data_IF_405293434521
#
_entry.id   IF_405293434521
#
_cell.length_a   1.000
_cell.length_b   1.000
_cell.length_c   1.000
_cell.angle_alpha   90.00
_cell.angle_beta   90.00
_cell.angle_gamma   90.00
#
_symmetry.space_group_name_H-M   'P 1'
#
loop_
_entity.id
_entity.type
_entity.pdbx_description
1 polymer ?
#
# COMPACT_ATOMS: atom_id res chain seq x y z
N UNK A 1 -1.19 25.71 -41.39
CA UNK A 1 -0.94 27.25 -40.01
C UNK A 1 -2.32 27.77 -39.81
N UNK A 2 -3.28 27.11 -38.86
CA UNK A 2 -4.23 27.48 -38.40
C UNK A 2 -4.03 27.20 -36.93
N UNK A 3 -4.70 28.06 -35.97
CA UNK A 3 -4.39 27.72 -34.47
C UNK A 3 -5.11 27.27 -33.58
N UNK A 4 -5.45 26.88 -32.74
CA UNK A 4 -5.97 26.75 -31.84
C UNK A 4 -5.25 27.08 -29.93
N UNK A 5 -5.27 28.30 -29.83
CA UNK A 5 -5.98 29.16 -29.03
C UNK A 5 -6.49 28.29 -27.49
N UNK A 6 -5.71 29.04 -26.60
CA UNK A 6 -6.08 28.90 -25.33
C UNK A 6 -7.11 30.50 -25.10
N UNK A 7 -7.96 30.99 -24.49
CA UNK A 7 -8.83 31.88 -24.36
C UNK A 7 -7.83 33.30 -23.63
N UNK A 8 -6.78 33.46 -23.47
CA UNK A 8 -6.06 34.89 -23.61
C UNK A 8 -4.57 34.09 -24.22
N UNK A 9 -4.66 34.49 -25.06
CA UNK A 9 -3.29 34.61 -25.99
C UNK A 9 -2.41 35.15 -25.51
N UNK A 10 -1.05 34.59 -24.87
CA UNK A 10 0.32 35.35 -24.32
C UNK A 10 1.28 33.81 -24.50
N UNK A 11 2.52 34.29 -25.50
CA UNK A 11 2.97 32.67 -25.80
C UNK A 11 4.09 33.59 -24.42
N UNK A 12 4.04 32.51 -23.21
CA UNK A 12 5.21 32.67 -22.31
C UNK A 12 6.28 32.56 -22.55
N UNK A 13 6.94 34.02 -21.70
CA UNK A 13 8.91 34.37 -22.01
C UNK A 13 9.32 33.40 -21.13
N UNK A 14 10.37 33.23 -21.46
CA UNK A 14 11.37 32.19 -21.05
C UNK A 14 11.85 31.88 -19.14
N UNK A 15 11.51 33.27 -18.93
CA UNK A 15 11.42 33.39 -17.07
C UNK A 15 9.76 34.12 -16.43
N UNK A 16 9.04 32.84 -17.47
CA UNK A 16 7.44 32.94 -16.66
C UNK A 16 7.38 32.00 -15.51
N UNK A 17 7.20 32.29 -14.01
CA UNK A 17 6.78 30.96 -13.01
C UNK A 17 5.23 30.82 -12.98
N UNK A 18 5.65 29.08 -12.95
CA UNK A 18 4.70 27.98 -13.08
C UNK A 18 4.12 28.34 -11.48
N UNK A 19 2.80 28.98 -11.39
CA UNK A 19 1.91 28.93 -10.33
C UNK A 19 1.20 27.45 -10.25
N UNK A 20 1.21 26.84 -9.19
CA UNK A 20 0.02 26.19 -8.93
C UNK A 20 -0.94 26.13 -7.87
N UNK A 21 -2.15 26.78 -7.81
CA UNK A 21 -3.02 26.99 -6.69
C UNK A 21 -3.83 25.78 -5.88
N UNK A 22 -3.63 25.97 -4.92
CA UNK A 22 -4.80 25.25 -4.42
C UNK A 22 -6.39 25.10 -4.72
N UNK A 23 -7.69 24.69 -4.86
CA UNK A 23 -8.76 24.82 -5.03
C UNK A 23 -9.52 24.84 -4.04
N UNK A 24 -9.14 24.55 -2.93
CA UNK A 24 -9.48 25.16 -1.28
C UNK A 24 -9.19 25.81 -0.67
N UNK A 25 -9.91 26.99 -0.36
CA UNK A 25 -9.59 28.47 0.81
C UNK A 25 -8.78 27.52 2.04
N UNK A 26 -7.42 27.71 2.04
CA UNK A 26 -7.44 27.51 4.11
C UNK A 26 -7.76 28.48 4.74
N UNK A 27 -8.29 27.86 5.92
CA UNK A 27 -8.90 28.34 6.96
C UNK A 27 -7.91 28.81 8.12
N UNK A 28 -7.97 30.27 8.94
CA UNK A 28 -6.93 30.67 9.83
C UNK A 28 -7.28 29.71 11.19
N UNK A 29 -6.27 29.36 11.64
CA UNK A 29 -6.12 28.82 13.12
C UNK A 29 -6.57 27.36 12.82
N UNK A 30 -6.40 26.96 11.88
CA UNK A 30 -6.88 25.32 11.64
C UNK A 30 -5.34 24.63 11.25
N UNK A 31 -5.33 23.61 11.20
CA UNK A 31 -4.06 22.52 10.87
C UNK A 31 -4.13 22.06 9.60
N UNK A 32 -3.39 22.28 8.52
CA UNK A 32 -3.83 22.07 7.01
C UNK A 32 -2.53 20.82 6.69
N UNK A 33 -2.87 20.25 6.05
CA UNK A 33 -1.86 18.96 5.07
C UNK A 33 -2.01 19.38 4.00
N UNK A 34 -0.15 19.60 3.31
CA UNK A 34 0.23 19.68 1.80
C UNK A 34 1.27 18.89 1.91
N UNK A 35 0.94 18.51 0.39
CA UNK A 35 1.76 17.45 -0.16
C UNK A 35 2.11 18.64 -1.69
N UNK A 36 3.34 18.35 -2.12
CA UNK A 36 3.77 19.06 -3.31
C UNK A 36 4.73 18.21 -3.69
N UNK A 37 4.95 17.45 -5.00
CA UNK A 37 5.75 17.01 -6.12
C UNK A 37 5.92 17.32 -7.17
N UNK A 38 6.82 16.24 -8.18
CA UNK A 38 6.40 16.45 -9.33
C UNK A 38 6.68 14.40 -9.83
N UNK A 39 5.81 14.77 -11.06
CA UNK A 39 5.50 13.55 -11.94
C UNK A 39 5.82 13.44 -13.69
N UNK A 40 7.39 13.55 -13.91
CA UNK A 40 7.28 13.30 -15.05
C UNK A 40 7.21 15.66 -15.15
N UNK A 41 6.39 15.97 -16.02
CA UNK A 41 6.03 17.18 -16.60
C UNK A 41 5.40 17.70 -15.31
N UNK A 42 4.31 16.57 -14.47
CA UNK A 42 3.57 17.44 -13.75
C UNK A 42 3.88 18.19 -12.51
N UNK A 43 3.18 18.74 -12.34
CA UNK A 43 3.70 19.71 -10.95
C UNK A 43 2.36 19.30 -10.13
N UNK A 44 1.93 18.81 -8.91
CA UNK A 44 1.02 18.59 -8.15
C UNK A 44 1.28 19.32 -7.06
N UNK A 45 0.28 19.71 -7.16
CA UNK A 45 -0.40 20.24 -5.09
C UNK A 45 -1.39 19.30 -4.67
N UNK A 46 -1.22 18.99 -3.58
CA UNK A 46 -2.55 18.55 -3.17
C UNK A 46 -2.34 19.16 -1.63
N UNK A 47 -3.80 19.69 -1.18
CA UNK A 47 -4.09 20.33 0.08
C UNK A 47 -5.81 19.71 0.80
N UNK A 48 -5.57 18.76 1.86
CA UNK A 48 -6.39 18.48 2.28
C UNK A 48 -7.61 17.78 1.74
N UNK A 49 -7.04 16.38 1.04
CA UNK A 49 -7.68 16.24 0.19
C UNK A 49 -7.76 16.48 -1.83
N UNK A 50 -7.65 17.55 -1.46
CA UNK A 50 -7.78 17.99 -3.00
C UNK A 50 -6.56 18.03 -3.77
N UNK A 51 -6.80 17.68 -4.72
CA UNK A 51 -5.10 17.83 -6.06
C UNK A 51 -5.13 18.80 -7.20
N UNK A 52 -4.55 19.80 -7.09
CA UNK A 52 -4.55 20.50 -8.21
C UNK A 52 -2.76 20.03 -8.82
N UNK A 53 -2.58 20.63 -10.43
CA UNK A 53 -1.39 20.06 -10.99
C UNK A 53 -1.19 21.44 -12.24
N UNK A 54 -0.50 21.27 -12.82
CA UNK A 54 -0.04 22.48 -14.05
C UNK A 54 0.98 21.45 -15.01
N UNK A 55 1.07 21.89 -16.19
CA UNK A 55 2.05 20.45 -16.84
C UNK A 55 2.72 21.26 -17.41
N UNK A 56 4.40 21.23 -17.16
CA UNK A 56 5.58 22.38 -18.00
C UNK A 56 5.65 21.63 -19.60
N UNK A 57 5.69 22.64 -20.32
CA UNK A 57 6.62 22.74 -22.15
C UNK A 57 7.32 21.82 -22.17
N UNK A 58 7.45 21.42 -23.50
CA UNK A 58 8.45 20.27 -23.74
C UNK A 58 9.66 20.37 -24.02
N UNK A 59 9.92 21.91 -23.84
CA UNK A 59 10.95 23.19 -23.82
C UNK A 59 11.57 23.43 -23.00
N UNK A 60 11.05 23.37 -21.86
CA UNK A 60 10.63 23.72 -20.22
C UNK A 60 11.32 22.63 -19.64
N UNK A 61 12.45 21.77 -19.86
CA UNK A 61 13.20 21.05 -18.94
C UNK A 61 13.57 21.71 -17.89
N UNK A 62 13.14 21.22 -16.60
CA UNK A 62 14.14 21.49 -15.35
C UNK A 62 15.39 20.74 -15.21
N UNK A 63 16.69 21.04 -15.86
CA UNK A 63 17.49 20.71 -15.63
C UNK A 63 18.28 21.00 -14.33
N UNK A 64 18.53 20.08 -14.08
CA UNK A 64 18.99 20.18 -12.61
C UNK A 64 18.20 21.15 -11.41
N UNK A 65 18.42 20.59 -10.00
CA UNK A 65 17.95 20.88 -8.96
C UNK A 65 18.09 22.54 -8.54
N UNK A 66 19.25 23.26 -9.09
CA UNK A 66 19.08 24.34 -9.42
C UNK A 66 18.15 25.57 -9.13
N UNK A 67 16.91 24.67 -9.58
CA UNK A 67 15.73 25.82 -9.33
C UNK A 67 15.17 25.94 -7.98
N UNK A 68 15.24 26.90 -7.63
CA UNK A 68 13.98 27.09 -6.14
C UNK A 68 13.17 26.67 -6.25
N UNK A 69 12.36 26.30 -5.76
CA UNK A 69 10.78 26.20 -5.35
C UNK A 69 10.84 27.15 -4.26
N UNK A 70 9.40 27.61 -4.64
CA UNK A 70 9.18 28.78 -3.38
C UNK A 70 7.74 28.27 -3.24
N UNK A 71 7.19 28.31 -1.68
CA UNK A 71 6.50 27.98 -1.40
C UNK A 71 5.51 29.08 -0.50
N UNK A 72 4.24 29.74 -0.05
CA UNK A 72 4.20 31.09 -0.21
C UNK A 72 2.62 30.75 -0.12
N UNK A 73 1.66 32.32 0.92
CA UNK A 73 0.72 31.97 1.11
C UNK A 73 0.11 33.48 0.44
N UNK A 74 -0.99 33.47 -0.47
CA UNK A 74 -1.45 34.99 -0.90
C UNK A 74 -1.85 35.98 0.20
N UNK A 75 -1.56 36.92 0.17
CA UNK A 75 -2.02 38.21 0.93
C UNK A 75 -3.52 37.93 0.97
N UNK A 76 -3.93 37.77 2.33
CA UNK A 76 -5.33 38.32 2.27
C UNK A 76 -5.34 39.97 3.12
N UNK A 77 -4.82 40.88 2.25
CA UNK A 77 -5.52 42.12 2.99
C UNK A 77 -6.70 42.78 1.91
N UNK A 78 -7.68 42.30 2.81
CA UNK A 78 -9.02 43.01 3.31
C UNK A 78 -9.57 43.75 4.80
N UNK A 79 -9.25 44.29 5.04
CA UNK A 79 -9.84 45.06 6.63
C UNK A 79 -11.19 43.54 7.27
N UNK A 80 -10.54 43.14 8.42
CA UNK A 80 -11.30 43.16 9.67
C UNK A 80 -10.34 43.67 11.23
N UNK A 81 -10.10 44.60 11.47
CA UNK A 81 -10.17 44.68 12.91
C UNK A 81 -10.66 43.89 13.65
N UNK A 82 -10.29 43.26 14.72
CA UNK A 82 -11.01 42.02 15.75
C UNK A 82 -10.07 42.42 17.14
N UNK A 83 -10.89 43.32 17.65
CA UNK A 83 -10.39 43.75 19.18
C UNK A 83 -9.75 42.62 19.91
N UNK A 84 -9.26 41.74 20.58
CA UNK A 84 -8.97 41.37 22.16
C UNK A 84 -8.76 39.97 21.77
N UNK A 85 -8.07 39.57 22.67
CA UNK A 85 -6.98 39.64 24.02
C UNK A 85 -5.61 38.54 24.01
N UNK A 86 -4.82 39.62 24.14
CA UNK A 86 -3.31 39.06 25.20
C UNK A 86 -2.70 37.83 24.47
N UNK A 87 -1.37 37.72 24.76
CA UNK A 87 -0.04 38.35 24.92
C UNK A 87 1.16 38.61 23.61
N UNK A 88 1.52 39.52 23.80
CA UNK A 88 3.13 39.85 23.42
C UNK A 88 3.82 39.47 22.08
N UNK A 89 3.99 40.36 21.11
CA UNK A 89 5.20 40.51 20.30
C UNK A 89 6.10 39.37 19.92
N UNK A 90 6.09 39.38 18.73
CA UNK A 90 7.33 39.86 17.42
C UNK A 90 7.66 38.65 16.59
N UNK A 91 6.75 39.12 15.28
CA UNK A 91 7.73 39.18 13.85
C UNK A 91 8.82 38.24 12.94
N UNK A 92 8.29 37.32 11.94
CA UNK A 92 8.67 36.15 11.53
C UNK A 92 10.28 36.43 10.59
N UNK A 93 11.27 35.56 10.51
CA UNK A 93 11.89 35.70 10.06
C UNK A 93 13.16 34.84 9.58
N UNK A 94 12.54 33.57 8.56
CA UNK A 94 13.04 32.44 8.26
C UNK A 94 13.67 30.94 8.80
N UNK A 95 13.60 29.89 8.20
CA UNK A 95 14.83 28.42 8.64
C UNK A 95 15.55 28.01 7.29
N UNK A 96 17.02 27.92 7.96
CA UNK A 96 17.69 27.30 6.89
C UNK A 96 17.81 25.75 7.34
N UNK A 97 17.64 24.92 6.82
CA UNK A 97 18.15 23.73 7.32
C UNK A 97 19.44 23.30 6.67
N UNK A 98 19.76 21.65 7.62
CA UNK A 98 21.60 21.63 7.49
C UNK A 98 21.34 20.58 6.30
N UNK A 99 22.64 20.74 5.68
CA UNK A 99 23.05 19.31 4.76
C UNK A 99 22.53 17.92 4.58
N UNK A 100 21.41 17.95 4.36
CA UNK A 100 21.06 16.44 3.97
C UNK A 100 20.48 16.40 2.66
N UNK A 101 21.73 16.02 1.69
CA UNK A 101 21.29 15.69 0.15
C UNK A 101 21.76 17.32 -0.89
N UNK A 102 23.07 18.30 -0.06
CA UNK A 102 23.92 18.78 -0.83
C UNK A 102 22.91 19.93 -1.09
N UNK A 103 21.78 20.56 -0.89
CA UNK A 103 20.78 21.36 -1.29
C UNK A 103 20.76 22.57 0.01
N UNK A 104 19.70 23.57 -0.13
CA UNK A 104 19.14 24.73 0.79
C UNK A 104 17.75 24.39 0.36
N UNK A 105 16.96 24.28 1.40
CA UNK A 105 15.43 24.58 1.77
C UNK A 105 15.26 25.32 2.99
N UNK A 106 14.92 26.79 2.21
CA UNK A 106 14.06 28.11 2.89
C UNK A 106 12.77 27.42 4.03
N UNK A 107 12.20 27.68 4.91
CA UNK A 107 10.94 27.42 5.19
C UNK A 107 10.26 28.77 5.93
N UNK A 108 9.44 29.10 5.24
CA UNK A 108 8.81 30.59 6.42
C UNK A 108 9.26 31.86 5.88
N UNK A 109 10.14 31.89 4.83
CA UNK A 109 10.54 32.94 3.90
C UNK A 109 11.67 33.16 3.93
N UNK A 110 12.39 33.91 2.77
CA UNK A 110 13.84 33.89 2.68
C UNK A 110 14.51 35.28 3.44
N UNK A 111 15.96 35.15 3.96
CA UNK A 111 16.59 36.28 4.29
C UNK A 111 16.58 37.76 3.68
N UNK A 112 16.35 37.48 2.36
CA UNK A 112 16.21 38.74 1.42
C UNK A 112 15.05 38.21 0.25
N UNK A 113 13.94 38.90 0.07
CA UNK A 113 12.86 38.29 -0.54
C UNK A 113 12.93 39.02 -1.81
N UNK A 114 13.88 39.98 -2.13
CA UNK A 114 13.98 40.89 -2.97
C UNK A 114 14.82 39.63 -4.11
N UNK A 115 15.35 38.41 -3.97
CA UNK A 115 15.98 37.40 -4.75
C UNK A 115 14.84 36.27 -5.04
N UNK A 116 13.31 36.49 -5.15
CA UNK A 116 12.12 36.04 -5.62
C UNK A 116 12.16 35.97 -6.81
N UNK A 117 11.58 35.51 -7.97
CA UNK A 117 11.53 35.93 -9.35
C UNK A 117 9.92 36.56 -9.03
N UNK A 118 10.19 37.60 -10.57
CA UNK A 118 8.80 38.09 -10.42
C UNK A 118 8.01 37.22 -10.69
N UNK A 119 6.20 37.60 -10.39
CA UNK A 119 5.30 36.76 -10.53
C UNK A 119 5.42 35.31 -9.72
N UNK A 120 6.28 35.06 -8.96
CA UNK A 120 6.37 33.63 -7.61
C UNK A 120 5.38 34.03 -6.38
N UNK A 121 4.75 35.08 -6.44
CA UNK A 121 3.33 35.74 -5.58
C UNK A 121 2.50 36.64 -5.81
N UNK A 122 1.39 36.76 -5.62
CA UNK A 122 0.44 37.19 -6.24
C UNK A 122 0.39 38.67 -5.73
N UNK A 123 1.23 39.19 -5.21
CA UNK A 123 1.70 40.47 -4.81
C UNK A 123 3.07 40.70 -4.15
N UNK A 124 2.92 41.90 -2.97
CA UNK A 124 4.35 41.94 -2.61
C UNK A 124 5.21 40.72 -1.65
N UNK A 125 5.73 39.96 -1.79
CA UNK A 125 6.46 38.98 -1.11
C UNK A 125 6.43 39.11 0.31
N UNK A 126 5.67 38.24 0.90
CA UNK A 126 5.47 38.49 2.73
C UNK A 126 6.10 36.90 3.16
N UNK A 127 6.62 37.18 4.20
CA UNK A 127 7.18 36.17 4.73
C UNK A 127 5.65 35.42 5.51
N UNK A 128 5.72 34.07 5.39
CA UNK A 128 4.79 33.46 6.15
C UNK A 128 4.88 33.34 7.54
N UNK A 129 3.75 33.40 8.40
CA UNK A 129 3.23 33.75 9.44
C UNK A 129 2.11 33.04 10.12
N UNK A 130 2.43 31.76 11.29
CA UNK A 130 1.59 30.82 11.36
C UNK A 130 2.92 29.35 11.66
N UNK A 131 1.87 28.54 11.78
CA UNK A 131 2.11 27.41 12.74
C UNK A 131 2.95 26.07 11.61
N UNK A 132 4.31 25.17 11.47
CA UNK A 132 4.35 24.33 10.41
C UNK A 132 5.02 23.41 11.17
N UNK A 133 4.79 22.31 11.57
CA UNK A 133 4.96 20.83 11.88
C UNK A 133 5.19 19.26 10.53
N UNK A 134 5.83 18.56 11.59
CA UNK A 134 5.83 17.39 10.07
C UNK A 134 6.25 17.66 8.89
N UNK A 135 7.39 18.48 8.71
CA UNK A 135 7.99 18.19 7.01
C UNK A 135 8.36 17.02 6.85
N UNK A 136 8.19 16.44 5.84
CA UNK A 136 8.61 15.54 4.89
C UNK A 136 9.38 15.19 3.93
N UNK A 137 10.52 15.05 3.37
CA UNK A 137 11.06 15.12 1.75
C UNK A 137 10.97 13.50 2.00
N UNK A 138 10.53 13.52 0.13
CA UNK A 138 11.00 11.80 -0.15
C UNK A 138 10.37 10.94 0.74
N UNK A 139 9.06 10.85 1.93
CA UNK A 139 8.78 10.52 2.83
C UNK A 139 9.08 10.31 4.06
N UNK A 140 11.01 11.11 4.12
CA UNK A 140 11.65 10.92 5.39
C UNK A 140 11.16 12.15 6.11
N UNK A 141 10.82 11.99 7.08
CA UNK A 141 10.58 12.51 8.23
C UNK A 141 11.32 14.02 8.40
N UNK A 142 11.82 15.17 8.15
CA UNK A 142 12.94 16.30 8.82
C UNK A 142 12.38 16.42 10.47
N UNK A 143 13.00 16.74 11.34
CA UNK A 143 12.56 16.78 12.79
C UNK A 143 13.23 18.46 12.35
N UNK A 144 12.13 19.23 13.02
CA UNK A 144 12.37 20.78 13.09
C UNK A 144 13.22 21.16 14.13
N UNK A 145 14.35 20.57 14.74
CA UNK A 145 15.31 20.85 16.00
C UNK A 145 16.11 21.36 15.35
N UNK A 146 17.21 21.51 16.09
CA UNK A 146 18.82 22.33 16.08
C UNK A 146 19.69 21.46 15.13
N UNK A 147 19.47 19.98 15.10
CA UNK A 147 20.41 19.59 14.44
C UNK A 147 19.80 19.27 12.82
N UNK A 148 18.60 19.65 12.70
CA UNK A 148 18.35 19.62 11.15
C UNK A 148 18.01 21.40 10.73
N UNK A 149 18.53 22.43 11.79
CA UNK A 149 18.12 23.96 11.21
C UNK A 149 19.62 23.99 11.64
N UNK A 150 19.90 24.81 10.16
CA UNK A 150 21.61 25.41 9.89
C UNK A 150 21.69 26.98 10.64
N UNK A 151 20.25 27.56 10.02
CA UNK A 151 19.92 28.93 10.75
C UNK A 151 18.22 29.33 10.86
N UNK A 152 18.01 30.24 12.09
CA UNK A 152 16.87 30.81 11.80
C UNK A 152 16.32 32.28 12.57
N UNK A 153 16.11 32.96 11.82
CA UNK A 153 14.97 34.28 13.02
C UNK A 153 13.79 34.02 13.04
N UNK A 154 13.84 34.27 14.11
CA UNK A 154 12.23 35.41 14.83
C UNK A 154 11.62 33.78 14.87
N UNK A 155 11.65 32.82 15.48
CA UNK A 155 10.99 31.39 14.77
C UNK A 155 10.93 31.33 17.07
N UNK A 156 9.53 30.43 17.18
CA UNK A 156 8.93 30.74 18.63
C UNK A 156 8.55 29.07 18.54
N UNK A 157 8.19 28.28 19.28
CA UNK A 157 7.22 26.95 20.02
C UNK A 157 5.97 27.72 19.70
N UNK A 158 5.80 27.05 18.03
CA UNK A 158 3.89 27.82 17.74
C UNK A 158 3.21 27.40 19.02
N UNK A 159 3.12 26.51 19.86
CA UNK A 159 2.12 26.26 21.08
C UNK A 159 2.49 26.41 22.66
N UNK A 160 3.89 26.82 22.48
CA UNK A 160 4.32 27.80 23.80
C UNK A 160 4.60 26.51 25.14
N UNK A 161 4.52 25.61 25.00
CA UNK A 161 4.83 24.53 25.62
C UNK A 161 5.85 23.52 25.30
N UNK A 162 6.21 22.67 26.31
CA UNK A 162 6.93 21.32 26.56
C UNK A 162 5.89 20.38 25.32
N UNK A 163 4.97 20.37 24.66
CA UNK A 163 3.97 19.82 24.27
C UNK A 163 4.39 19.84 22.42
N UNK A 164 5.27 21.22 22.58
CA UNK A 164 5.89 21.57 21.29
C UNK A 164 6.03 20.02 20.07
N UNK A 165 6.00 20.17 19.19
CA UNK A 165 6.29 19.12 18.06
C UNK A 165 5.73 17.83 17.61
N UNK A 166 6.44 16.94 17.29
CA UNK A 166 6.37 15.47 17.07
C UNK A 166 7.20 14.59 18.13
N UNK A 167 6.64 15.14 19.91
CA UNK A 167 7.47 14.62 20.87
C UNK A 167 6.72 12.99 20.76
N UNK A 168 5.32 13.17 20.66
CA UNK A 168 4.49 11.46 20.83
C UNK A 168 4.48 11.46 18.95
N UNK A 169 5.41 10.15 19.43
CA UNK A 169 5.07 9.12 18.05
C UNK A 169 3.86 8.45 17.77
N UNK A 170 3.87 7.79 16.28
CA UNK A 170 2.61 7.06 15.85
C UNK A 170 0.88 7.39 15.99
N UNK A 171 1.04 9.26 16.64
CA UNK A 171 -0.12 10.00 17.11
C UNK A 171 -0.36 9.68 18.00
N UNK A 172 0.57 9.17 19.04
CA UNK A 172 0.43 9.55 20.54
C UNK A 172 -0.05 11.19 20.93
N UNK A 173 -1.01 11.40 22.07
CA UNK A 173 -1.41 12.47 22.69
C UNK A 173 -0.49 12.91 23.96
N UNK A 174 0.02 14.27 23.29
CA UNK A 174 0.65 15.02 24.61
C UNK A 174 0.06 15.36 25.82
N UNK A 175 0.66 15.47 26.95
CA UNK A 175 -0.09 16.30 28.35
C UNK A 175 0.96 16.46 28.91
N UNK A 176 0.78 17.32 29.89
CA UNK A 176 1.75 18.06 31.18
C UNK A 176 1.55 17.54 32.20
N UNK A 177 2.59 17.25 33.02
CA UNK A 177 2.22 17.07 34.13
C UNK A 177 1.55 18.31 35.26
N UNK A 178 2.38 18.30 36.24
CA UNK A 178 2.22 19.71 37.63
C UNK A 178 3.33 20.14 37.68
N UNK A 179 4.22 19.56 37.19
CA UNK A 179 5.93 20.49 36.85
C UNK A 179 6.14 21.12 35.97
N UNK A 180 5.04 21.29 34.96
CA UNK A 180 5.02 21.25 33.04
C UNK A 180 6.01 20.69 32.23
N UNK A 181 6.17 19.37 32.68
CA UNK A 181 6.78 18.00 32.07
C UNK A 181 5.72 17.37 30.70
N UNK A 182 6.33 17.05 30.01
CA UNK A 182 5.53 16.42 28.82
C UNK A 182 5.63 15.37 28.71
N UNK A 183 4.42 14.35 28.92
CA UNK A 183 4.23 13.18 28.45
C UNK A 183 3.18 12.97 27.60
N UNK A 184 3.35 11.53 26.87
CA UNK A 184 2.97 11.36 26.40
C UNK A 184 1.71 9.67 26.68
N UNK A 185 0.55 10.43 25.95
CA UNK A 185 -0.78 8.74 25.98
C UNK A 185 -0.51 7.99 25.02
N UNK A 186 0.10 6.87 24.61
CA UNK A 186 0.13 5.87 23.60
C UNK A 186 -0.98 5.49 22.95
N UNK A 187 -0.91 5.40 21.75
CA UNK A 187 -1.95 4.30 21.08
C UNK A 187 -1.79 2.93 21.71
N UNK A 188 -3.14 1.85 21.71
CA UNK A 188 -2.69 0.41 22.65
C UNK A 188 -1.54 -0.34 22.02
N UNK A 189 -1.11 -0.18 20.87
CA UNK A 189 -0.14 -0.82 19.71
C UNK A 189 1.30 -0.36 20.01
N UNK A 190 1.50 0.94 20.67
CA UNK A 190 3.07 1.52 21.02
C UNK A 190 3.23 1.87 22.68
N UNK A 191 4.29 1.82 23.01
CA UNK A 191 4.62 1.89 24.34
C UNK A 191 6.05 3.00 24.16
N UNK A 192 6.47 3.60 25.93
CA UNK A 192 7.61 4.20 25.96
C UNK A 192 7.40 5.77 26.12
N UNK A 193 7.98 6.51 26.11
CA UNK A 193 7.80 7.91 26.97
C UNK A 193 7.49 8.80 26.01
N UNK A 194 8.09 8.05 24.47
CA UNK A 194 7.56 8.81 23.36
C UNK A 194 6.39 8.67 22.25
N UNK A 195 6.04 7.05 23.05
CA UNK A 195 5.41 6.24 21.84
C UNK A 195 6.33 5.79 20.56
N UNK A 196 7.52 5.88 20.88
CA UNK A 196 8.40 5.06 19.84
C UNK A 196 8.77 3.91 19.65
N UNK A 197 8.11 2.57 20.61
CA UNK A 197 8.14 1.33 20.91
C UNK A 197 7.26 0.87 20.12
N UNK A 198 6.80 -0.61 19.35
CA UNK A 198 6.04 -1.16 19.62
C UNK A 198 5.63 -2.10 20.70
N UNK A 199 4.07 -1.99 20.90
CA UNK A 199 4.09 -2.82 22.41
C UNK A 199 4.28 -4.07 22.51
N UNK A 200 5.11 -4.51 23.47
CA UNK A 200 5.03 -6.40 23.41
C UNK A 200 3.59 -6.66 23.63
N UNK A 201 3.44 -8.59 23.05
CA UNK A 201 2.34 -9.04 23.40
C UNK A 201 1.93 -9.23 24.65
N UNK A 202 2.99 -9.06 25.84
CA UNK A 202 2.56 -9.15 26.98
C UNK A 202 1.45 -7.91 27.71
N UNK A 203 1.57 -6.52 26.48
CA UNK A 203 0.70 -5.35 26.69
C UNK A 203 -0.10 -4.95 26.19
N UNK A 204 -0.03 -5.45 24.58
CA UNK A 204 -1.01 -5.33 23.77
C UNK A 204 -1.62 -6.66 23.59
N UNK A 205 -3.00 -6.90 22.92
CA UNK A 205 -3.61 -8.23 22.71
C UNK A 205 -4.27 -8.02 21.34
N UNK A 206 -3.83 -8.79 20.08
CA UNK A 206 -4.70 -8.78 18.55
C UNK A 206 -6.35 -8.76 19.48
N UNK A 207 -6.66 -8.19 18.31
CA UNK A 207 -8.32 -8.44 18.81
C UNK A 207 -9.54 -9.65 18.14
N UNK A 208 -10.40 -9.92 18.54
CA UNK A 208 -11.05 -10.89 18.46
C UNK A 208 -10.67 -12.44 18.04
N UNK A 209 -9.56 -12.60 19.30
CA UNK A 209 -8.95 -13.48 19.64
C UNK A 209 -7.87 -13.95 18.73
N UNK A 210 -7.23 -13.18 18.12
CA UNK A 210 -6.18 -13.16 17.21
C UNK A 210 -4.82 -13.51 18.08
N UNK A 211 -3.55 -14.20 17.62
CA UNK A 211 -3.00 -14.67 18.29
C UNK A 211 -1.35 -13.54 18.06
N UNK A 212 -1.24 -13.18 19.39
CA UNK A 212 0.36 -12.24 19.16
C UNK A 212 1.66 -13.36 19.29
N UNK A 213 2.27 -12.38 18.29
CA UNK A 213 3.34 -13.43 18.08
C UNK A 213 5.13 -12.31 18.11
N UNK A 214 5.80 -12.45 18.94
CA UNK A 214 6.71 -11.74 18.77
C UNK A 214 8.02 -12.18 18.02
N UNK A 215 8.76 -10.95 17.06
CA UNK A 215 9.39 -11.30 15.87
C UNK A 215 10.64 -11.50 16.50
N UNK A 216 11.60 -12.27 16.16
CA UNK A 216 13.04 -12.28 16.26
C UNK A 216 13.91 -11.06 16.27
N UNK A 217 14.21 -10.29 17.86
CA UNK A 217 14.97 -9.37 17.85
C UNK A 217 14.26 -8.68 18.73
N UNK A 218 12.38 -9.11 19.27
CA UNK A 218 11.95 -8.13 20.75
C UNK A 218 11.38 -6.63 20.64
N UNK A 219 11.03 -6.40 19.13
CA UNK A 219 10.86 -4.80 19.27
C UNK A 219 9.77 -4.99 18.16
N UNK A 220 9.36 -6.17 17.21
CA UNK A 220 8.05 -6.02 16.42
C UNK A 220 7.25 -7.36 16.54
N UNK A 221 5.81 -6.97 16.73
CA UNK A 221 5.19 -8.14 16.71
C UNK A 221 4.18 -8.16 15.63
N UNK A 222 3.72 -9.24 15.53
CA UNK A 222 2.52 -9.39 14.55
C UNK A 222 1.09 -10.72 15.08
N UNK A 223 0.12 -9.77 14.43
CA UNK A 223 -1.21 -10.57 15.15
C UNK A 223 -1.58 -11.92 14.12
N UNK A 224 -1.37 -12.85 14.16
CA UNK A 224 -2.25 -13.97 13.11
C UNK A 224 -3.45 -14.10 14.06
N UNK A 225 -4.88 -13.77 13.05
CA UNK A 225 -6.03 -13.24 12.68
C UNK A 225 -6.22 -14.78 12.60
N UNK A 226 -7.64 -15.30 13.47
CA UNK A 226 -8.49 -16.10 13.18
C UNK A 226 -9.73 -16.02 12.25
N UNK A 227 -9.84 -17.07 11.81
CA UNK A 227 -10.76 -17.18 10.56
C UNK A 227 -11.76 -16.17 10.53
N UNK A 228 -11.93 -15.48 9.42
CA UNK A 228 -13.41 -14.54 9.45
C UNK A 228 -12.49 -13.05 9.73
N UNK A 229 -11.26 -12.65 10.42
CA UNK A 229 -10.56 -11.39 10.81
C UNK A 229 -9.40 -11.14 9.83
N UNK A 230 -9.09 -10.06 9.65
CA UNK A 230 -8.01 -10.26 8.87
C UNK A 230 -7.42 -8.16 9.60
N UNK A 231 -6.55 -8.12 8.86
CA UNK A 231 -5.23 -6.37 8.64
C UNK A 231 -4.24 -6.74 10.31
N UNK A 232 -3.72 -5.64 10.39
CA UNK A 232 -2.40 -5.92 10.97
C UNK A 232 -2.89 -6.01 12.70
N UNK A 233 -4.21 -6.09 13.17
CA UNK A 233 -4.44 -6.33 14.66
C UNK A 233 -5.96 -6.95 14.35
N UNK A 234 -6.22 -7.39 13.48
CA UNK A 234 -7.58 -8.64 13.77
C UNK A 234 -8.83 -7.83 13.67
N UNK A 235 -8.85 -6.62 13.95
CA UNK A 235 -9.90 -5.50 13.72
C UNK A 235 -11.23 -6.04 12.12
N UNK A 236 -10.60 -5.90 11.36
CA UNK A 236 -11.46 -6.42 10.18
C UNK A 236 -11.66 -7.06 10.02
N UNK A 237 -13.35 -7.83 10.05
CA UNK A 237 -14.08 -8.47 9.57
C UNK A 237 -14.51 -9.05 8.32
N UNK A 238 -13.44 -10.08 7.77
CA UNK A 238 -14.22 -10.16 5.79
C UNK A 238 -15.33 -10.02 5.91
N UNK A 239 -15.92 -9.33 4.87
CA UNK A 239 -17.68 -9.00 4.81
C UNK A 239 -17.82 -10.53 4.28
N UNK A 240 -19.06 -10.49 3.91
CA UNK A 240 -19.77 -11.39 3.28
C UNK A 240 -19.89 -11.16 2.23
N UNK A 241 -18.60 -11.89 1.03
CA UNK A 241 -19.34 -11.84 -0.49
C UNK A 241 -17.71 -12.50 -0.73
N UNK A 242 -17.23 -12.61 -2.50
CA UNK A 242 -16.41 -13.13 -2.84
C UNK A 242 -15.27 -12.50 -2.48
N UNK A 243 -14.01 -12.91 -2.13
CA UNK A 243 -12.60 -12.45 -1.89
C UNK A 243 -12.22 -11.93 -2.82
N UNK A 244 -11.61 -10.36 -2.59
CA UNK A 244 -11.09 -9.46 -3.15
C UNK A 244 -9.51 -9.89 -2.75
N UNK A 245 -8.76 -9.77 -3.95
CA UNK A 245 -7.21 -10.32 -3.95
C UNK A 245 -6.43 -8.89 -4.43
N UNK A 246 -5.74 -8.11 -3.69
CA UNK A 246 -5.19 -6.88 -4.22
C UNK A 246 -3.67 -7.42 -4.83
N UNK A 247 -2.86 -8.18 -4.85
CA UNK A 247 -1.66 -8.66 -5.08
C UNK A 247 -0.85 -8.81 -3.77
N UNK A 248 -1.21 -9.23 -2.97
CA UNK A 248 -0.44 -9.01 -1.69
C UNK A 248 -1.15 -10.21 -0.73
N UNK A 249 -2.23 -10.41 -1.50
CA UNK A 249 -3.28 -11.44 -0.32
C UNK A 249 -2.91 -12.63 -0.61
N UNK A 250 -3.51 -13.59 0.14
CA UNK A 250 -3.48 -15.02 0.10
C UNK A 250 -4.26 -15.83 1.28
N UNK A 251 -5.22 -16.74 0.59
CA UNK A 251 -5.89 -18.01 1.42
C UNK A 251 -5.31 -19.13 1.45
N UNK A 252 -5.08 -19.59 3.21
CA UNK A 252 -4.64 -21.10 3.52
C UNK A 252 -5.37 -22.49 3.63
N UNK A 253 -5.61 -23.26 2.76
CA UNK A 253 -6.00 -24.46 3.24
C UNK A 253 -5.12 -25.73 3.42
N UNK A 254 -5.40 -25.91 4.45
CA UNK A 254 -4.37 -26.93 5.17
C UNK A 254 -4.74 -28.08 5.86
N UNK A 255 -6.61 -28.55 5.47
CA UNK A 255 -7.17 -29.80 6.15
C UNK A 255 -8.15 -30.29 5.10
N UNK A 256 -7.25 -30.92 4.10
CA UNK A 256 -8.74 -31.28 2.91
C UNK A 256 -9.09 -32.65 3.20
N UNK A 257 -7.82 -33.31 4.42
CA UNK A 257 -8.47 -35.00 4.53
C UNK A 257 -9.10 -34.88 5.74
N UNK A 258 -9.55 -33.51 6.86
CA UNK A 258 -10.51 -33.99 7.38
C UNK A 258 -11.92 -33.15 6.92
N UNK A 259 -11.86 -33.33 5.70
CA UNK A 259 -13.36 -33.06 5.00
C UNK A 259 -13.60 -33.95 4.16
N UNK A 260 -12.88 -35.34 4.19
CA UNK A 260 -12.91 -36.33 3.48
C UNK A 260 -13.58 -37.56 3.96
N UNK A 261 -13.45 -37.51 5.44
CA UNK A 261 -13.71 -38.47 6.29
C UNK A 261 -15.32 -38.78 6.68
N UNK A 262 -15.99 -39.64 6.00
CA UNK A 262 -17.11 -40.55 6.19
C UNK A 262 -16.60 -41.61 6.73
N UNK A 263 -17.31 -42.05 8.19
CA UNK A 263 -17.46 -42.53 8.72
C UNK A 263 -17.98 -43.79 8.07
N UNK A 264 -17.29 -44.67 7.74
CA UNK A 264 -16.90 -45.99 7.25
C UNK A 264 -15.97 -46.95 7.12
N UNK A 265 -16.14 -48.27 7.72
CA UNK A 265 -14.82 -49.06 7.51
C UNK A 265 -15.90 -49.57 5.87
N UNK A 266 -15.03 -49.69 5.03
CA UNK A 266 -14.87 -50.17 3.52
C UNK A 266 -13.56 -49.86 3.46
N UNK A 267 -13.04 -51.59 3.21
CA UNK A 267 -11.32 -51.27 2.24
C UNK A 267 -12.26 -51.57 1.00
N UNK A 268 -12.04 -50.48 0.55
CA UNK A 268 -12.65 -49.96 -0.87
C UNK A 268 -10.90 -50.31 -1.84
N UNK A 269 -10.86 -51.02 -2.69
CA UNK A 269 -9.82 -51.16 -3.78
C UNK A 269 -9.47 -49.60 -3.93
N UNK A 270 -8.11 -49.80 -4.17
CA UNK A 270 -7.21 -48.23 -4.85
C UNK A 270 -7.42 -48.11 -5.93
N UNK A 271 -8.50 -48.21 -6.79
CA UNK A 271 -8.70 -47.93 -8.02
C UNK A 271 -8.62 -46.14 -8.78
N UNK A 272 -8.70 -45.00 -9.29
CA UNK A 272 -7.93 -44.20 -9.87
C UNK A 272 -8.65 -43.19 -9.96
N UNK A 273 -8.92 -42.55 -8.28
CA UNK A 273 -10.00 -41.76 -8.28
C UNK A 273 -9.21 -40.45 -8.98
N UNK A 274 -9.40 -39.80 -9.76
CA UNK A 274 -9.21 -38.73 -10.55
C UNK A 274 -9.42 -37.45 -9.71
N UNK A 275 -8.08 -36.93 -9.08
CA UNK A 275 -8.33 -35.71 -8.23
C UNK A 275 -8.44 -33.89 -8.85
N UNK A 276 -9.30 -33.62 -8.05
CA UNK A 276 -9.71 -32.26 -9.32
C UNK A 276 -9.39 -31.11 -8.20
N UNK A 277 -9.63 -29.47 -8.72
CA UNK A 277 -9.53 -28.54 -7.86
C UNK A 277 -9.90 -27.60 -9.09
N UNK A 278 -10.94 -26.60 -8.76
CA UNK A 278 -11.83 -26.07 -9.72
C UNK A 278 -11.98 -24.57 -9.04
N UNK A 279 -12.15 -23.51 -9.85
CA UNK A 279 -11.87 -21.96 -9.46
C UNK A 279 -12.81 -21.16 -10.00
N UNK A 280 -13.81 -20.46 -9.56
CA UNK A 280 -14.43 -19.28 -10.09
C UNK A 280 -13.85 -17.62 -9.91
N UNK A 281 -13.03 -17.50 -11.25
CA UNK A 281 -13.00 -16.16 -10.82
C UNK A 281 -12.86 -15.25 -11.94
N UNK A 282 -12.79 -13.70 -11.26
CA UNK A 282 -12.79 -12.60 -12.24
C UNK A 282 -11.43 -11.24 -12.20
N UNK A 283 -11.19 -11.21 -13.19
CA UNK A 283 -9.91 -10.25 -13.32
C UNK A 283 -9.63 -9.36 -14.24
N UNK A 284 -9.02 -8.38 -13.88
CA UNK A 284 -8.91 -7.82 -15.38
C UNK A 284 -7.19 -7.24 -15.25
N UNK A 285 -6.34 -8.13 -14.49
CA UNK A 285 -4.96 -8.42 -14.72
C UNK A 285 -4.40 -9.22 -15.36
N UNK A 286 -3.52 -9.07 -16.44
CA UNK A 286 -2.78 -10.26 -17.44
C UNK A 286 -1.71 -11.17 -16.64
N UNK A 287 -1.71 -11.18 -15.45
CA UNK A 287 -0.55 -11.92 -14.74
C UNK A 287 -0.96 -12.00 -12.92
N UNK A 288 -1.24 -13.32 -12.57
CA UNK A 288 -1.42 -13.43 -11.13
C UNK A 288 -1.34 -14.99 -10.68
N UNK A 289 -0.97 -15.44 -9.98
CA UNK A 289 -0.75 -16.74 -9.19
C UNK A 289 -1.90 -17.21 -8.74
N UNK A 290 -3.03 -18.22 -9.18
CA UNK A 290 -4.30 -18.29 -8.31
C UNK A 290 -4.48 -19.65 -7.36
N UNK A 291 -3.52 -20.59 -7.66
CA UNK A 291 -3.24 -21.55 -6.50
C UNK A 291 -1.67 -22.05 -6.57
N UNK A 292 -1.14 -22.34 -5.86
CA UNK A 292 0.13 -22.98 -5.62
C UNK A 292 -0.21 -23.99 -4.53
N UNK A 293 0.15 -25.14 -4.24
CA UNK A 293 0.51 -26.20 -3.21
C UNK A 293 1.97 -26.78 -3.77
N UNK A 294 2.86 -26.81 -2.56
CA UNK A 294 4.27 -27.96 -2.67
C UNK A 294 4.00 -28.74 -1.51
N UNK A 295 4.86 -29.92 -1.85
CA UNK A 295 5.54 -31.11 -0.83
C UNK A 295 6.90 -31.10 -0.82
N UNK A 296 7.81 -31.91 -0.38
CA UNK A 296 9.22 -31.61 -0.22
C UNK A 296 9.81 -31.93 -1.69
N UNK A 297 9.68 -33.02 -2.39
CA UNK A 297 9.65 -32.83 -3.86
C UNK A 297 9.03 -32.40 -5.15
N UNK A 298 7.94 -32.30 -5.06
CA UNK A 298 7.35 -31.51 -6.03
C UNK A 298 6.36 -30.06 -5.79
N UNK A 299 5.96 -29.33 -6.68
CA UNK A 299 5.22 -27.89 -6.82
C UNK A 299 4.06 -28.00 -7.90
N UNK A 300 3.34 -27.43 -7.74
CA UNK A 300 2.26 -26.73 -8.87
C UNK A 300 1.73 -25.40 -8.54
N UNK A 301 1.53 -24.67 -9.54
CA UNK A 301 1.42 -23.66 -9.74
C UNK A 301 0.17 -23.24 -10.91
N UNK A 302 -1.03 -22.57 -10.94
CA UNK A 302 -2.02 -22.56 -11.81
C UNK A 302 -2.06 -20.63 -11.45
N UNK A 303 -2.44 -20.34 -12.82
CA UNK A 303 -2.83 -18.62 -13.07
C UNK A 303 -2.57 -18.50 -14.16
N UNK A 304 -2.58 -17.23 -14.33
CA UNK A 304 -2.74 -16.34 -15.36
C UNK A 304 -1.31 -15.57 -15.90
N UNK A 305 -0.92 -16.14 -17.18
CA UNK A 305 0.54 -15.35 -17.49
C UNK A 305 0.73 -14.61 -18.84
N UNK A 306 1.03 -13.21 -19.12
CA UNK A 306 0.49 -12.83 -20.15
C UNK A 306 -1.00 -12.52 -20.76
N UNK A 307 -2.23 -12.67 -19.54
CA UNK A 307 -3.69 -12.99 -20.78
C UNK A 307 -3.90 -14.39 -20.32
N UNK A 308 -2.97 -15.29 -20.67
CA UNK A 308 -3.20 -16.55 -20.76
C UNK A 308 -3.26 -17.37 -19.52
N UNK A 309 -4.37 -18.58 -19.45
CA UNK A 309 -4.86 -19.28 -17.90
C UNK A 309 -3.40 -20.62 -18.25
N UNK A 310 -2.64 -20.86 -17.30
CA UNK A 310 -1.23 -21.31 -17.07
C UNK A 310 -1.32 -22.21 -15.58
N UNK A 311 -1.15 -23.40 -16.33
CA UNK A 311 -0.27 -24.60 -14.77
C UNK A 311 0.85 -24.85 -15.45
N UNK A 312 1.61 -24.96 -14.23
CA UNK A 312 2.83 -25.39 -14.57
C UNK A 312 3.32 -25.97 -13.10
N UNK A 313 4.15 -27.23 -13.07
CA UNK A 313 4.69 -28.75 -12.30
C UNK A 313 6.10 -29.06 -12.44
N UNK A 314 6.45 -29.42 -11.61
CA UNK A 314 7.90 -29.83 -11.38
C UNK A 314 7.80 -31.14 -10.57
N UNK A 315 8.82 -31.89 -10.56
CA UNK A 315 9.60 -32.54 -9.44
C UNK A 315 10.98 -32.94 -9.30
N UNK A 316 11.48 -32.98 -8.28
CA UNK A 316 12.96 -32.65 -8.09
C UNK A 316 13.38 -31.64 -8.58
N UNK A 317 12.74 -30.34 -8.64
CA UNK A 317 13.40 -28.80 -9.06
C UNK A 317 14.21 -29.07 -10.26
N UNK A 318 13.91 -30.06 -10.96
CA UNK A 318 14.13 -30.33 -12.64
C UNK A 318 13.68 -28.93 -13.29
N UNK A 319 13.62 -28.56 -14.50
CA UNK A 319 12.98 -27.36 -15.22
C UNK A 319 11.46 -27.69 -15.58
N UNK A 320 10.84 -26.91 -14.73
CA UNK A 320 9.04 -26.78 -14.68
C UNK A 320 8.61 -27.13 -16.10
N UNK A 321 7.33 -28.24 -16.03
CA UNK A 321 6.72 -28.48 -17.14
C UNK A 321 5.43 -26.89 -17.33
N UNK A 322 4.79 -26.44 -18.32
CA UNK A 322 3.84 -26.00 -18.18
C UNK A 322 3.08 -26.18 -19.35
N UNK A 323 1.56 -26.18 -19.49
CA UNK A 323 0.71 -25.95 -20.13
C UNK A 323 -0.20 -25.00 -20.31
N UNK A 324 -0.45 -24.14 -21.09
CA UNK A 324 -1.15 -23.10 -21.30
C UNK A 324 -2.64 -23.12 -22.31
N UNK A 325 -3.70 -22.62 -21.71
CA UNK A 325 -4.74 -22.82 -22.74
C UNK A 325 -4.81 -21.75 -23.45
N UNK A 326 -5.40 -21.95 -25.31
CA UNK A 326 -4.67 -21.28 -26.31
C UNK A 326 -5.70 -19.70 -26.04
N UNK A 327 -5.78 -19.17 -26.89
CA UNK A 327 -6.01 -18.17 -26.73
C UNK A 327 -7.52 -17.16 -25.67
N UNK A 328 -7.13 -17.22 -24.87
CA UNK A 328 -8.14 -16.79 -23.74
C UNK A 328 -8.65 -15.50 -23.91
N UNK A 329 -9.85 -14.60 -23.78
CA UNK A 329 -9.97 -13.37 -23.29
C UNK A 329 -10.65 -13.35 -21.83
N UNK A 330 -9.79 -13.89 -20.54
CA UNK A 330 -9.97 -14.33 -19.37
C UNK A 330 -9.52 -13.20 -18.64
N UNK A 331 -9.16 -12.31 -19.21
CA UNK A 331 -8.78 -10.40 -17.75
C UNK A 331 -9.90 -9.48 -18.41
N UNK A 332 -10.84 -9.85 -18.59
CA UNK A 332 -11.83 -8.95 -19.70
C UNK A 332 -13.27 -8.43 -17.64
N UNK A 333 -12.80 -8.49 -16.99
CA UNK A 333 -13.96 -8.63 -15.52
C UNK A 333 -14.75 -9.77 -15.83
N UNK A 334 -15.04 -10.53 -16.41
CA UNK A 334 -16.11 -11.51 -16.53
C UNK A 334 -15.41 -12.65 -15.41
N UNK A 335 -16.51 -13.33 -15.08
CA UNK A 335 -16.44 -14.85 -14.45
C UNK A 335 -16.03 -15.99 -15.09
N UNK A 336 -14.88 -16.73 -14.93
CA UNK A 336 -14.36 -17.60 -15.92
C UNK A 336 -13.93 -18.84 -14.67
N UNK A 337 -14.24 -19.91 -15.00
CA UNK A 337 -13.85 -21.39 -14.65
C UNK A 337 -12.94 -21.85 -15.02
N UNK A 338 -11.80 -22.24 -14.02
CA UNK A 338 -10.63 -23.06 -14.64
C UNK A 338 -10.88 -24.54 -13.43
N UNK A 339 -10.68 -25.12 -14.42
CA UNK A 339 -10.63 -26.64 -13.55
C UNK A 339 -9.42 -27.51 -13.79
N UNK A 340 -8.71 -27.91 -12.89
CA UNK A 340 -7.00 -28.72 -13.13
C UNK A 340 -8.05 -30.03 -12.80
N UNK A 341 -7.87 -30.82 -13.83
CA UNK A 341 -7.53 -32.68 -13.09
C UNK A 341 -6.39 -33.08 -13.15
N UNK A 342 -6.35 -34.30 -11.92
CA UNK A 342 -4.96 -34.84 -11.94
C UNK A 342 -5.09 -36.63 -11.84
N UNK A 343 -4.97 -37.26 -12.32
CA UNK A 343 -5.21 -38.55 -12.34
C UNK A 343 -3.70 -39.01 -11.85
N UNK A 344 -3.68 -40.43 -11.94
CA UNK A 344 -2.14 -41.43 -11.31
C UNK A 344 -1.45 -40.50 -12.04
N UNK A 345 -1.27 -40.40 -13.74
CA UNK A 345 -0.28 -40.56 -14.72
C UNK A 345 -0.38 -38.90 -15.14
N UNK A 346 -1.69 -38.53 -15.44
CA UNK A 346 -2.23 -37.49 -16.67
C UNK A 346 -2.67 -36.00 -15.58
N UNK A 347 -2.24 -35.16 -16.25
CA UNK A 347 -3.05 -33.53 -16.30
C UNK A 347 -3.50 -33.47 -16.95
N UNK A 348 -5.00 -32.58 -16.59
CA UNK A 348 -6.13 -31.65 -18.01
C UNK A 348 -6.11 -30.13 -17.43
N UNK A 349 -6.50 -29.93 -18.00
CA UNK A 349 -6.45 -28.23 -17.98
C UNK A 349 -8.00 -27.73 -18.70
N UNK A 350 -9.25 -27.63 -17.55
CA UNK A 350 -10.17 -27.11 -18.52
C UNK A 350 -10.32 -25.49 -18.13
N UNK A 351 -10.89 -24.64 -19.17
CA UNK A 351 -11.45 -23.10 -18.53
C UNK A 351 -12.20 -22.90 -19.80
N UNK A 352 -13.28 -22.48 -18.69
CA UNK A 352 -14.75 -22.75 -19.30
C UNK A 352 -15.31 -23.73 -19.96
N UNK A 353 -15.70 -24.16 -22.16
CA UNK A 353 -15.57 -24.66 -22.44
C UNK A 353 -14.82 -25.66 -22.86
N UNK A 354 -13.67 -24.91 -23.00
CA UNK A 354 -11.81 -25.61 -23.56
C UNK A 354 -11.83 -26.92 -22.53
N UNK A 355 -11.03 -28.02 -23.08
CA UNK A 355 -10.25 -28.68 -22.49
C UNK A 355 -9.17 -28.96 -23.41
N UNK A 356 -8.02 -29.12 -22.63
CA UNK A 356 -6.55 -29.96 -22.94
C UNK A 356 -6.78 -31.18 -23.03
N UNK A 357 -5.88 -31.50 -23.98
CA UNK A 357 -5.30 -33.11 -23.82
C UNK A 357 -4.47 -33.37 -22.69
N UNK A 358 -5.07 -34.69 -22.43
CA UNK A 358 -4.13 -35.59 -21.34
C UNK A 358 -2.34 -35.36 -21.33
N UNK A 359 -2.08 -34.15 -20.53
CA UNK A 359 -0.24 -34.58 -20.35
C UNK A 359 0.24 -35.50 -19.40
N UNK A 360 0.89 -35.67 -19.54
CA UNK A 360 1.81 -36.80 -18.45
C UNK A 360 2.67 -35.87 -17.11
N UNK A 361 2.16 -35.95 -16.11
CA UNK A 361 3.17 -34.95 -15.56
C UNK A 361 4.25 -35.65 -14.60
N UNK A 362 4.55 -36.66 -14.62
CA UNK A 362 5.98 -37.43 -14.51
C UNK A 362 5.85 -36.93 -13.35
N UNK A 363 5.03 -36.84 -12.45
CA UNK A 363 5.17 -37.19 -10.40
C UNK A 363 5.15 -38.85 -10.19
N UNK A 364 5.84 -39.20 -9.43
CA UNK A 364 5.94 -40.08 -8.59
C UNK A 364 4.75 -40.45 -7.83
N UNK A 365 4.71 -39.73 -7.17
CA UNK A 365 3.31 -39.51 -6.24
C UNK A 365 2.50 -38.52 -5.96
N UNK A 366 1.98 -37.91 -6.22
CA UNK A 366 0.96 -36.63 -6.71
C UNK A 366 -0.16 -37.20 -5.63
N UNK A 367 -0.55 -35.93 -4.43
CA UNK A 367 -1.76 -36.05 -4.13
C UNK A 367 -1.80 -34.57 -3.23
N UNK A 368 -3.24 -34.52 -3.78
CA UNK A 368 -3.29 -33.23 -3.06
C UNK A 368 -4.13 -32.86 -2.18
N UNK A 369 -4.62 -34.10 -1.01
CA UNK A 369 -5.35 -34.55 -0.10
C UNK A 369 -4.41 -33.88 1.37
N UNK A 370 -3.48 -33.56 1.26
CA UNK A 370 -2.78 -33.73 2.23
C UNK A 370 -1.59 -32.96 2.15
N UNK A 371 -2.02 -31.89 0.53
CA UNK A 371 -1.18 -30.48 0.81
C UNK A 371 -1.65 -29.48 1.31
N UNK A 372 -0.83 -28.52 1.59
CA UNK A 372 -1.15 -26.85 2.00
C UNK A 372 -1.21 -26.33 0.38
N UNK A 373 -3.12 -26.09 0.36
CA UNK A 373 -3.21 -25.15 -1.09
C UNK A 373 -3.15 -23.77 -0.40
N UNK A 374 -2.41 -22.70 -1.24
CA UNK A 374 -2.37 -21.22 -1.06
C UNK A 374 -3.57 -20.90 -2.12
N UNK A 375 -4.46 -20.30 -2.15
CA UNK A 375 -5.23 -19.33 -3.01
C UNK A 375 -4.97 -17.99 -3.20
N UNK A 376 -5.08 -17.43 -4.46
CA UNK A 376 -4.45 -15.98 -4.51
C UNK A 376 -3.53 -15.42 -4.36
N UNK A 377 -2.42 -16.32 -3.86
CA UNK A 377 -0.99 -16.32 -3.90
C UNK A 377 -0.25 -16.50 -2.54
N UNK A 378 1.24 -16.38 -2.20
CA UNK A 378 1.74 -17.11 -1.44
C UNK A 378 2.78 -15.76 -0.52
N UNK A 379 2.98 -16.27 0.89
CA UNK A 379 3.37 -15.45 1.68
C UNK A 379 4.81 -14.91 1.31
N UNK A 380 5.35 -13.66 1.11
CA UNK A 380 6.51 -13.48 0.48
C UNK A 380 7.75 -14.00 0.81
N UNK A 381 7.72 -14.57 2.17
CA UNK A 381 9.33 -15.02 2.26
C UNK A 381 9.31 -16.70 1.70
N UNK A 382 8.35 -17.24 1.41
CA UNK A 382 8.31 -18.51 0.39
C UNK A 382 8.26 -18.07 -0.88
N UNK A 383 8.21 -16.81 -1.21
CA UNK A 383 8.52 -16.26 -2.74
C UNK A 383 10.60 -16.39 -2.59
N UNK A 384 11.20 -16.48 -2.21
CA UNK A 384 12.42 -15.53 -2.17
C UNK A 384 13.38 -17.13 -1.56
N UNK A 385 12.77 -18.14 -0.39
CA UNK A 385 13.49 -19.29 -0.21
C UNK A 385 13.73 -20.21 -1.33
N UNK A 386 13.40 -20.06 -2.56
CA UNK A 386 13.13 -21.29 -3.32
C UNK A 386 13.92 -21.03 -5.01
N UNK A 387 14.48 -19.96 -5.05
CA UNK A 387 14.85 -19.66 -6.68
C UNK A 387 14.06 -20.68 -7.72
N UNK A 388 12.75 -20.99 -7.33
CA UNK A 388 11.62 -21.54 -7.37
C UNK A 388 10.35 -21.30 -8.54
N UNK A 389 10.55 -19.40 -9.09
CA UNK A 389 9.58 -19.34 -9.15
C UNK A 389 9.77 -18.05 -10.67
N UNK A 390 10.25 -19.09 -11.95
CA UNK A 390 10.64 -17.95 -12.81
C UNK A 390 9.13 -17.43 -13.68
N UNK A 391 8.35 -18.17 -13.07
CA UNK A 391 7.25 -18.13 -14.50
C UNK A 391 5.49 -16.96 -13.26
N UNK A 392 5.57 -17.28 -12.37
CA UNK A 392 4.35 -16.51 -11.52
C UNK A 392 5.11 -15.58 -10.79
N UNK A 393 5.26 -13.77 -10.90
CA UNK A 393 6.13 -12.80 -10.45
C UNK A 393 5.31 -12.46 -9.70
N UNK A 394 4.31 -12.44 -9.92
CA UNK A 394 2.86 -11.75 -9.17
C UNK A 394 1.83 -12.95 -8.61
N UNK A 395 1.40 -12.31 -7.24
CA UNK A 395 -0.02 -12.83 -6.71
C UNK A 395 -1.08 -12.25 -7.52
N UNK A 396 -2.01 -13.09 -7.67
CA UNK A 396 -3.17 -12.73 -7.80
C UNK A 396 -4.27 -11.04 -7.46
N UNK A 397 -4.80 -11.00 -8.98
CA UNK A 397 -5.16 -9.92 -8.36
C UNK A 397 -6.89 -9.73 -9.14
N UNK A 398 -7.70 -9.60 -8.28
CA UNK A 398 -9.04 -10.28 -8.84
C UNK A 398 -9.99 -10.87 -7.56
N UNK A 399 -10.93 -11.65 -8.14
CA UNK A 399 -12.40 -12.36 -7.38
C UNK A 399 -12.50 -13.26 -7.31
N UNK A 400 -12.57 -13.82 -6.05
CA UNK A 400 -12.37 -15.92 -6.45
C UNK A 400 -13.88 -15.98 -5.74
N UNK A 401 -15.03 -16.22 -6.32
CA UNK A 401 -16.49 -16.56 -5.81
C UNK A 401 -16.64 -18.16 -5.29
N UNK A 402 -15.75 -18.94 -6.28
CA UNK A 402 -15.72 -20.10 -5.48
C UNK A 402 -14.66 -21.10 -5.66
N UNK A 403 -14.20 -22.18 -4.90
CA UNK A 403 -13.24 -22.87 -5.02
C UNK A 403 -14.01 -23.85 -4.75
N UNK A 404 -13.50 -25.30 -5.96
CA UNK A 404 -14.32 -26.57 -5.62
C UNK A 404 -12.89 -27.75 -5.45
N UNK A 405 -12.68 -28.23 -4.27
CA UNK A 405 -11.82 -29.38 -4.34
C UNK A 405 -12.38 -30.59 -4.02
N UNK A 406 -12.06 -31.62 -4.95
CA UNK A 406 -12.64 -32.73 -4.98
C UNK A 406 -14.89 -32.50 -4.75
N UNK A 407 -15.12 -33.44 -3.52
CA UNK A 407 -16.61 -32.96 -3.54
C UNK A 407 -16.97 -31.76 -2.84
N UNK A 408 -15.74 -30.75 -2.20
CA UNK A 408 -15.81 -29.91 -1.50
C UNK A 408 -16.50 -28.25 -2.24
N UNK A 409 -17.09 -27.92 -2.22
CA UNK A 409 -17.20 -26.91 -2.60
C UNK A 409 -17.48 -25.35 -1.58
N UNK A 410 -16.32 -24.89 -1.85
CA UNK A 410 -16.53 -23.60 -0.74
C UNK A 410 -16.32 -22.08 -0.69
N UNK A 411 -17.09 -21.97 -0.98
CA UNK A 411 -18.00 -20.26 -0.90
C UNK A 411 -17.82 -19.03 -0.13
N UNK A 412 -18.04 -19.86 0.96
CA UNK A 412 -17.44 -19.20 2.02
C UNK A 412 -16.02 -19.41 3.27
N UNK A 413 -15.22 -18.35 2.57
CA UNK A 413 -14.16 -18.03 2.91
C UNK A 413 -13.52 -17.89 4.28
N UNK A 414 -14.63 -17.35 5.00
CA UNK A 414 -14.58 -17.17 6.54
C UNK A 414 -13.78 -18.20 7.59
N UNK A 415 -13.78 -19.51 7.25
CA UNK A 415 -13.26 -20.31 8.10
C UNK A 415 -12.05 -20.86 7.67
N UNK A 416 -10.93 -19.67 6.69
CA UNK A 416 -10.13 -20.06 6.44
C UNK A 416 -9.11 -18.83 7.15
N UNK A 417 -7.96 -19.29 7.26
CA UNK A 417 -6.81 -18.31 7.19
C UNK A 417 -6.07 -17.31 6.48
N UNK A 418 -6.56 -15.97 6.63
CA UNK A 418 -6.48 -14.83 5.39
C UNK A 418 -5.69 -13.55 5.60
N UNK A 419 -4.77 -13.54 4.39
CA UNK A 419 -3.94 -11.96 4.82
C UNK A 419 -4.55 -11.04 3.65
N UNK A 420 -4.15 -9.85 4.02
CA UNK A 420 -4.68 -8.72 3.25
C UNK A 420 -5.81 -8.81 1.90
N UNK A 421 -7.06 -9.73 2.61
CA UNK A 421 -8.14 -9.85 1.79
C UNK A 421 -9.02 -9.26 2.14
N UNK A 422 -9.80 -8.51 0.75
CA UNK A 422 -11.03 -7.43 0.95
C UNK A 422 -12.28 -8.16 0.06
N UNK A 423 -13.19 -7.47 -0.13
CA UNK A 423 -14.73 -7.92 -0.73
C UNK A 423 -14.85 -7.74 -2.18
N UNK A 424 -15.42 -8.05 -2.84
CA UNK A 424 -15.57 -8.18 -3.98
C UNK A 424 -17.05 -7.13 -4.32
N UNK A 425 -17.48 -5.78 -5.10
CA UNK A 425 -18.07 -5.25 -5.09
C UNK A 425 -19.12 -6.14 -5.71
N UNK A 426 -20.16 -6.74 -4.79
CA UNK A 426 -21.13 -7.19 -5.33
C UNK A 426 -22.61 -6.37 -6.17
N UNK A 427 -22.14 -6.23 -7.58
CA UNK A 427 -23.19 -5.43 -8.44
C UNK A 427 -24.87 -5.65 -8.55
#
# INVERSE_FOLDING_TARGET
MINSLNEMGETRRQDDVLVVRSGRVLTLSEWHSVRVGRYRRKLYLWVDGMVNYAVLQPSEGISNFDNLIYFGFPNLSEEYEILGFAYHRLILNYIILSEIIGFRIDLGGLPDLSRMPPGSTAGLPVPFAGCIRRLSIDYETIPLNYSSIAAGRNIADCDGTPCGGDLCHHGGSCWLDMDMKPHCHCLQEFTGDSCNKQAPCTEFKCQNKGHCVSESGNTSFVCKCPPGWDGPFCTKELPTGPPLFKGHGYLVLSKLSSLTKREGNDEATVDNETQFISVNFSTVYNNGLLIWTSQEEWYMGLGIINGLMTVTWAQNYKRPNKLTAPMSNITNSEWHTVRLNVTKSDITLELDDWISDPYNHNIDSFDLNDNIIYLGGVPEEKFFLNNKQELFKNNFRGCIEQLTVQENVITDFKHYESVNVDVCDTW
#
